data_IF_031974532809
#
_entry.id   IF_031974532809
#
_cell.length_a   1.000
_cell.length_b   1.000
_cell.length_c   1.000
_cell.angle_alpha   90.00
_cell.angle_beta   90.00
_cell.angle_gamma   90.00
#
_symmetry.space_group_name_H-M   'P 1'
#
loop_
_entity.id
_entity.type
_entity.pdbx_description
1 polymer ?
#
# COMPACT_ATOMS: atom_id res chain seq x y z
N UNK A 1 -57.38 -18.46 28.92
CA UNK A 1 -55.47 -19.31 28.85
C UNK A 1 -55.76 -19.14 27.23
N UNK A 2 -55.06 -18.68 26.36
CA UNK A 2 -53.79 -17.83 26.28
C UNK A 2 -53.74 -16.40 25.84
N UNK A 3 -53.01 -15.75 26.90
CA UNK A 3 -53.34 -14.08 26.62
C UNK A 3 -51.78 -14.31 25.13
N UNK A 4 -52.05 -13.28 24.23
CA UNK A 4 -51.38 -13.55 23.13
C UNK A 4 -49.95 -12.10 23.78
N UNK A 5 -48.88 -12.27 23.83
CA UNK A 5 -47.94 -12.10 23.92
C UNK A 5 -47.69 -10.60 23.18
N UNK A 6 -47.96 -9.80 23.43
CA UNK A 6 -47.41 -8.06 23.00
C UNK A 6 -46.32 -7.57 23.95
N UNK A 7 -45.20 -8.10 23.33
CA UNK A 7 -44.21 -7.64 23.90
C UNK A 7 -42.62 -7.58 23.01
N UNK A 8 -43.01 -7.73 21.79
CA UNK A 8 -41.22 -7.15 20.95
C UNK A 8 -40.82 -6.54 20.25
N UNK A 9 -41.82 -5.17 19.98
CA UNK A 9 -41.65 -3.53 19.34
C UNK A 9 -40.87 -2.48 19.53
N UNK A 10 -40.57 -2.84 20.92
CA UNK A 10 -39.71 -1.73 21.79
C UNK A 10 -38.32 -1.58 21.74
N UNK A 11 -37.60 -3.13 21.64
CA UNK A 11 -35.97 -3.51 22.10
C UNK A 11 -35.50 -2.83 20.88
N UNK A 12 -35.98 -2.35 19.52
CA UNK A 12 -35.31 -2.23 18.48
C UNK A 12 -34.69 -0.96 18.24
N UNK A 13 -34.98 -0.12 19.20
CA UNK A 13 -34.45 1.37 19.13
C UNK A 13 -33.67 1.63 20.36
N UNK A 14 -33.00 1.37 20.86
CA UNK A 14 -31.92 0.99 21.87
C UNK A 14 -30.46 0.27 21.17
N UNK A 15 -30.63 -0.19 20.28
CA UNK A 15 -29.31 -0.65 19.73
C UNK A 15 -28.30 0.04 18.73
N UNK A 16 -29.04 0.89 17.97
CA UNK A 16 -28.67 2.27 17.13
C UNK A 16 -27.67 2.75 17.78
N UNK A 17 -27.67 3.24 18.94
CA UNK A 17 -26.63 4.24 19.94
C UNK A 17 -25.27 3.96 20.19
N UNK A 18 -25.55 2.99 20.52
CA UNK A 18 -24.11 1.65 20.68
C UNK A 18 -23.01 1.97 19.89
N UNK A 19 -23.44 1.41 18.87
CA UNK A 19 -22.43 1.45 17.54
C UNK A 19 -21.98 2.54 17.15
N UNK A 20 -22.28 3.54 17.29
CA UNK A 20 -21.36 5.11 17.08
C UNK A 20 -20.48 4.75 17.29
N UNK A 21 -20.61 4.41 18.98
CA UNK A 21 -19.47 4.73 19.40
C UNK A 21 -17.95 4.25 19.06
N UNK A 22 -18.22 3.21 18.83
CA UNK A 22 -17.05 2.20 18.23
C UNK A 22 -16.48 2.60 16.65
N UNK A 23 -17.23 3.44 15.76
CA UNK A 23 -16.93 3.75 14.54
C UNK A 23 -16.28 5.05 14.51
N UNK A 24 -16.23 5.98 15.79
CA UNK A 24 -15.58 6.98 15.98
C UNK A 24 -14.15 6.88 16.22
N UNK A 25 -13.98 5.68 17.75
CA UNK A 25 -12.66 5.04 17.64
C UNK A 25 -11.51 4.77 16.20
N UNK A 26 -12.14 4.38 15.25
CA UNK A 26 -11.58 3.80 13.96
C UNK A 26 -10.80 4.86 13.36
N UNK A 27 -11.36 6.17 13.39
CA UNK A 27 -10.95 7.08 12.60
C UNK A 27 -9.32 8.01 12.63
N UNK A 28 -8.79 7.37 13.94
CA UNK A 28 -7.67 7.86 15.07
C UNK A 28 -6.45 6.97 14.60
N UNK A 29 -6.77 6.30 14.25
CA UNK A 29 -5.22 4.82 14.00
C UNK A 29 -4.41 4.65 12.96
N UNK A 30 -5.16 5.31 11.95
CA UNK A 30 -4.45 4.87 10.78
C UNK A 30 -3.01 6.04 10.27
N UNK A 31 -2.56 6.99 11.32
CA UNK A 31 -1.57 7.87 10.55
C UNK A 31 -0.44 7.83 11.32
N UNK A 32 -0.06 7.67 12.69
CA UNK A 32 0.94 7.86 13.58
C UNK A 32 1.97 7.48 12.79
N UNK A 33 1.94 5.61 13.21
CA UNK A 33 2.57 4.53 13.29
C UNK A 33 3.84 4.73 12.50
N UNK A 34 3.07 4.86 11.29
CA UNK A 34 4.48 5.08 10.22
C UNK A 34 5.71 5.73 10.38
N UNK A 35 5.17 6.94 10.37
CA UNK A 35 6.06 8.43 10.74
C UNK A 35 6.80 7.93 11.48
N UNK A 36 6.26 7.27 12.77
CA UNK A 36 7.71 7.03 14.23
C UNK A 36 8.22 5.98 13.66
N UNK A 37 8.16 5.18 12.69
CA UNK A 37 9.13 3.70 12.30
C UNK A 37 9.72 4.38 11.43
N UNK A 38 9.59 5.37 10.07
CA UNK A 38 10.40 5.86 9.36
C UNK A 38 11.38 6.45 9.58
N UNK A 39 11.63 7.21 11.15
CA UNK A 39 12.63 8.56 11.36
C UNK A 39 13.46 7.25 12.71
N UNK A 40 13.16 5.93 12.83
CA UNK A 40 13.88 5.28 13.30
C UNK A 40 15.13 4.71 12.23
N UNK A 41 16.32 4.71 13.13
CA UNK A 41 17.53 4.68 11.63
C UNK A 41 17.43 2.94 11.35
N UNK A 42 16.87 2.08 12.50
CA UNK A 42 16.44 0.13 12.10
C UNK A 42 15.95 0.16 10.90
N UNK A 43 14.69 1.57 10.62
CA UNK A 43 13.79 1.00 9.43
C UNK A 43 14.59 1.00 8.11
N UNK A 44 15.61 1.93 8.02
CA UNK A 44 16.58 2.13 6.61
C UNK A 44 17.77 1.22 7.03
N UNK A 45 18.43 1.13 7.81
CA UNK A 45 19.61 -0.05 7.72
C UNK A 45 18.66 -1.14 7.56
N UNK A 46 17.58 -2.01 8.05
CA UNK A 46 17.37 -3.35 7.44
C UNK A 46 16.61 -3.62 6.21
N UNK A 47 15.87 -2.39 5.84
CA UNK A 47 15.54 -2.32 4.11
C UNK A 47 16.56 -2.11 3.30
N UNK A 48 17.82 -1.54 3.68
CA UNK A 48 19.03 -2.01 2.62
C UNK A 48 19.77 -2.99 2.77
N UNK A 49 19.49 -3.90 3.98
CA UNK A 49 20.17 -5.22 4.38
C UNK A 49 19.12 -6.10 3.39
N UNK A 50 17.58 -6.05 3.13
CA UNK A 50 16.90 -6.73 2.84
C UNK A 50 16.90 -6.34 0.95
N UNK A 51 17.30 -5.27 0.61
CA UNK A 51 17.47 -4.77 -0.86
C UNK A 51 19.33 -5.66 -1.01
N UNK A 52 19.93 -5.82 0.00
CA UNK A 52 21.26 -5.86 -0.77
C UNK A 52 21.15 -7.96 -0.82
N UNK A 53 20.47 -8.29 0.23
CA UNK A 53 20.14 -9.47 -0.22
C UNK A 53 19.33 -10.10 -1.33
N UNK A 54 18.59 -9.46 -1.85
CA UNK A 54 17.85 -9.56 -2.97
C UNK A 54 18.94 -9.66 -4.21
N UNK A 55 19.38 -8.57 -3.94
CA UNK A 55 20.42 -8.59 -5.08
C UNK A 55 21.98 -9.40 -5.32
N UNK A 56 21.82 -9.55 -4.57
CA UNK A 56 22.88 -10.70 -4.24
C UNK A 56 22.29 -12.22 -4.99
N UNK A 57 20.82 -12.12 -4.57
CA UNK A 57 20.11 -13.45 -5.18
C UNK A 57 20.47 -13.20 -6.61
N UNK A 58 20.51 -12.38 -7.73
CA UNK A 58 20.18 -12.30 -9.24
C UNK A 58 21.59 -12.91 -9.88
N UNK A 59 21.09 -13.57 -11.07
CA UNK A 59 21.95 -14.60 -11.45
C UNK A 59 22.08 -14.08 -13.15
N UNK A 60 23.20 -13.94 -13.94
CA UNK A 60 23.38 -13.54 -15.19
C UNK A 60 22.58 -14.70 -16.01
N UNK A 61 21.29 -14.37 -17.01
CA UNK A 61 20.50 -14.88 -17.73
C UNK A 61 21.04 -15.55 -18.79
N UNK A 62 20.18 -16.29 -19.50
CA UNK A 62 20.55 -17.38 -20.46
C UNK A 62 19.96 -16.49 -21.79
N UNK A 63 20.06 -16.88 -23.00
CA UNK A 63 19.39 -16.32 -24.35
C UNK A 63 18.05 -16.50 -23.90
N UNK A 64 17.85 -15.19 -24.71
CA UNK A 64 16.41 -15.07 -24.49
C UNK A 64 15.83 -15.69 -25.58
N UNK A 65 14.84 -16.55 -25.25
CA UNK A 65 13.54 -16.82 -26.73
C UNK A 65 12.63 -15.60 -27.30
N UNK A 66 12.09 -14.74 -26.59
CA UNK A 66 11.18 -13.82 -27.09
C UNK A 66 11.79 -12.66 -26.28
N UNK A 67 11.16 -11.87 -26.89
CA UNK A 67 11.28 -10.07 -27.10
C UNK A 67 10.22 -9.47 -26.36
N UNK A 68 9.66 -8.59 -25.68
CA UNK A 68 8.89 -7.75 -25.19
C UNK A 68 9.18 -6.39 -24.75
N UNK A 69 9.05 -5.44 -25.36
CA UNK A 69 9.19 -4.27 -25.54
C UNK A 69 7.84 -3.29 -25.26
N UNK A 70 7.88 -2.44 -23.74
CA UNK A 70 7.17 -1.92 -23.37
C UNK A 70 7.81 -0.41 -23.53
N UNK A 71 6.70 0.56 -24.26
CA UNK A 71 7.51 1.97 -24.90
C UNK A 71 6.43 3.23 -24.25
N UNK A 72 6.80 3.95 -23.45
CA UNK A 72 6.25 5.06 -22.88
C UNK A 72 6.31 6.41 -23.68
N UNK A 73 5.86 7.01 -23.58
CA UNK A 73 5.52 8.31 -24.80
C UNK A 73 5.86 9.26 -23.67
N UNK A 74 6.47 10.11 -24.25
CA UNK A 74 6.69 11.24 -22.98
C UNK A 74 6.96 11.02 -21.57
N UNK A 75 7.14 9.38 -21.68
CA UNK A 75 7.54 8.81 -19.62
C UNK A 75 9.03 8.74 -19.32
N UNK A 76 10.01 9.85 -19.20
CA UNK A 76 10.90 10.24 -18.53
C UNK A 76 10.59 9.81 -16.81
N UNK A 77 11.84 10.22 -16.69
CA UNK A 77 12.53 10.07 -14.74
C UNK A 77 11.35 10.66 -14.25
N UNK A 78 10.61 12.08 -14.38
CA UNK A 78 10.00 12.82 -13.69
C UNK A 78 8.51 12.34 -13.55
N UNK A 79 8.12 11.79 -14.99
CA UNK A 79 6.50 11.73 -15.24
C UNK A 79 6.49 10.19 -14.61
N UNK A 80 7.63 9.38 -14.26
CA UNK A 80 7.87 7.88 -13.58
C UNK A 80 7.45 8.15 -12.32
N UNK A 81 7.88 8.98 -11.72
CA UNK A 81 8.55 9.41 -9.83
C UNK A 81 6.93 10.31 -10.00
N UNK A 82 6.09 11.21 -10.92
CA UNK A 82 5.07 11.85 -10.44
C UNK A 82 3.92 10.25 -10.62
N UNK A 83 3.82 9.42 -11.88
CA UNK A 83 3.32 8.08 -11.86
C UNK A 83 3.05 7.36 -10.41
N UNK A 84 4.25 6.86 -9.82
CA UNK A 84 4.66 6.07 -8.91
C UNK A 84 3.59 7.14 -7.42
N UNK A 85 4.20 7.69 -6.89
CA UNK A 85 3.26 8.82 -6.65
C UNK A 85 2.01 9.11 -6.04
N UNK A 86 1.54 9.35 -7.25
CA UNK A 86 -0.14 9.12 -7.95
C UNK A 86 -0.44 7.74 -7.31
N UNK A 87 0.20 6.73 -8.00
CA UNK A 87 -0.42 5.38 -7.85
C UNK A 87 -0.59 4.98 -6.30
N UNK A 88 0.61 4.85 -5.54
CA UNK A 88 0.23 4.81 -4.13
C UNK A 88 -0.65 5.48 -3.43
N UNK A 89 -0.72 6.91 -4.06
CA UNK A 89 -2.42 7.97 -3.44
C UNK A 89 -3.40 7.48 -3.50
N UNK A 90 -3.71 6.74 -4.64
CA UNK A 90 -4.79 6.11 -5.25
C UNK A 90 -5.37 5.15 -4.91
N UNK A 91 -4.09 4.19 -3.79
CA UNK A 91 -4.56 3.01 -3.36
C UNK A 91 -4.71 3.57 -1.29
N UNK A 92 -4.48 4.80 -1.00
CA UNK A 92 -4.58 5.06 0.00
C UNK A 92 -3.29 5.34 1.04
N UNK A 93 -2.12 4.96 0.25
CA UNK A 93 -0.82 5.69 0.92
C UNK A 93 -0.43 6.94 0.74
N UNK A 94 0.98 7.13 1.18
CA UNK A 94 1.41 8.72 1.26
C UNK A 94 2.17 8.49 -0.28
N UNK A 95 2.29 7.43 -0.68
CA UNK A 95 2.82 7.14 -2.19
C UNK A 95 4.16 7.53 -2.58
N UNK A 96 5.49 8.21 -1.72
CA UNK A 96 6.73 7.72 -2.48
C UNK A 96 7.07 6.35 -2.07
N UNK A 97 6.78 5.70 -1.02
CA UNK A 97 6.99 4.59 -0.99
C UNK A 97 6.18 3.18 -1.47
N UNK A 98 5.86 3.67 -2.85
CA UNK A 98 5.24 2.40 -3.29
C UNK A 98 6.23 2.44 -5.04
N UNK A 99 5.90 1.30 -4.97
CA UNK A 99 6.76 0.96 -6.46
C UNK A 99 5.63 0.40 -7.59
N UNK A 100 6.07 1.17 -8.87
CA UNK A 100 5.85 0.32 -10.10
C UNK A 100 6.10 -1.14 -10.69
N UNK A 101 5.23 -1.37 -11.31
CA UNK A 101 5.71 -2.98 -11.55
C UNK A 101 7.25 -2.63 -12.62
N UNK A 102 7.51 -1.45 -13.15
CA UNK A 102 8.71 -1.39 -13.70
C UNK A 102 9.90 -0.79 -12.61
N UNK A 103 9.91 -0.40 -10.89
CA UNK A 103 10.59 -0.30 -10.37
C UNK A 103 11.07 -1.90 -9.65
N UNK A 104 10.48 -2.84 -10.19
CA UNK A 104 10.96 -4.25 -9.43
C UNK A 104 11.55 -4.87 -10.82
N UNK A 105 12.19 -4.35 -11.53
CA UNK A 105 12.58 -4.73 -12.59
C UNK A 105 14.51 -5.00 -12.27
N UNK A 106 15.03 -5.77 -12.11
CA UNK A 106 16.33 -6.06 -11.90
C UNK A 106 17.93 -5.20 -12.43
N UNK A 107 17.38 -4.40 -13.48
CA UNK A 107 18.17 -3.79 -14.53
C UNK A 107 17.39 -2.36 -14.93
N UNK A 108 18.23 -1.42 -14.74
CA UNK A 108 18.20 -0.18 -15.07
C UNK A 108 19.02 0.98 -16.02
N UNK A 109 18.94 1.31 -16.69
CA UNK A 109 19.96 1.64 -17.89
C UNK A 109 19.18 3.38 -18.14
N UNK A 110 20.53 4.40 -18.93
CA UNK A 110 19.96 5.25 -19.30
C UNK A 110 20.15 5.37 -20.72
N UNK A 111 19.16 6.27 -21.12
CA UNK A 111 19.37 7.06 -22.83
C UNK A 111 19.65 8.00 -23.11
N UNK A 112 20.54 8.12 -24.62
CA UNK A 112 21.08 9.18 -24.76
C UNK A 112 20.25 9.91 -25.56
#
# INVERSE_FOLDING_TARGET
>A
MESVNSGTMQSFFAVALVTSLSAVVRGAVLGGDTYLYENAASYWHDGAHDELREALKERPGGVAKNVILFLGDGMGPASVTAARILAGQKLGKTGEEFDLSFDKFPYTGLVK
#
